data_IF_134425302900
#
_entry.id   IF_134425302900
#
_cell.length_a   1.000
_cell.length_b   1.000
_cell.length_c   1.000
_cell.angle_alpha   90.00
_cell.angle_beta   90.00
_cell.angle_gamma   90.00
#
_symmetry.space_group_name_H-M   'P 1'
#
loop_
_entity.id
_entity.type
_entity.pdbx_description
1 polymer ?
#
# COMPACT_ATOMS: atom_id res chain seq x y z
N UNK A 1 -16.11 -5.18 -42.60
CA UNK A 1 -14.96 -3.89 -42.57
C UNK A 1 -15.62 -3.64 -40.75
N UNK A 2 -15.18 -4.16 -39.75
CA UNK A 2 -15.61 -3.87 -37.97
C UNK A 2 -14.71 -4.09 -37.43
N UNK A 3 -14.02 -4.86 -37.29
CA UNK A 3 -12.49 -5.51 -36.57
C UNK A 3 -11.75 -4.29 -36.63
N UNK A 4 -11.14 -3.36 -37.94
CA UNK A 4 -10.52 -2.04 -37.76
C UNK A 4 -11.35 -0.67 -37.09
N UNK A 5 -12.49 -0.88 -36.75
CA UNK A 5 -13.17 0.52 -36.24
C UNK A 5 -12.76 0.05 -34.39
N UNK A 6 -13.27 -1.20 -34.70
CA UNK A 6 -12.79 -1.73 -33.02
C UNK A 6 -11.43 -0.75 -32.62
N UNK A 7 -10.20 -1.42 -33.28
CA UNK A 7 -9.00 -1.56 -33.02
C UNK A 7 -8.52 0.35 -32.79
N UNK A 8 -8.97 0.54 -33.86
CA UNK A 8 -8.69 2.61 -33.89
C UNK A 8 -9.08 3.16 -32.67
N UNK A 9 -10.31 2.61 -31.86
CA UNK A 9 -10.85 3.06 -30.81
C UNK A 9 -10.52 2.82 -29.68
N UNK A 10 -9.71 1.63 -29.45
CA UNK A 10 -9.02 1.04 -28.46
C UNK A 10 -8.08 1.60 -27.99
N UNK A 11 -6.87 1.89 -29.10
CA UNK A 11 -5.87 2.75 -29.32
C UNK A 11 -5.70 4.06 -28.70
N UNK A 12 -6.99 4.68 -28.76
CA UNK A 12 -7.65 6.02 -27.82
C UNK A 12 -7.70 6.49 -26.57
N UNK A 13 -8.23 4.60 -26.11
CA UNK A 13 -8.48 4.34 -24.53
C UNK A 13 -7.16 3.94 -23.72
N UNK A 14 -5.88 3.53 -24.29
CA UNK A 14 -4.88 3.31 -23.77
C UNK A 14 -4.23 4.42 -23.08
N UNK A 15 -4.15 5.02 -21.83
CA UNK A 15 -3.67 6.41 -20.98
C UNK A 15 -2.46 5.47 -21.42
N UNK A 16 -1.57 6.70 -22.37
CA UNK A 16 0.15 6.82 -22.45
C UNK A 16 0.54 7.13 -21.26
N UNK A 17 1.28 6.43 -20.35
CA UNK A 17 2.06 6.82 -19.03
C UNK A 17 2.90 8.05 -20.44
N UNK A 18 2.80 9.83 -19.44
CA UNK A 18 3.76 10.59 -19.70
C UNK A 18 4.67 11.21 -18.77
N UNK A 19 6.17 10.92 -18.94
CA UNK A 19 7.36 10.97 -17.90
C UNK A 19 7.42 12.17 -17.78
N UNK A 20 7.14 13.15 -16.92
CA UNK A 20 7.99 14.93 -16.65
C UNK A 20 9.16 14.54 -17.49
N UNK A 21 9.60 14.98 -18.34
CA UNK A 21 11.40 15.70 -18.36
C UNK A 21 12.11 16.08 -16.98
N UNK A 22 13.10 15.92 -16.22
CA UNK A 22 13.46 16.11 -15.13
C UNK A 22 12.44 16.13 -14.20
N UNK A 23 11.97 14.96 -13.90
CA UNK A 23 10.97 14.44 -12.49
C UNK A 23 12.15 14.10 -11.42
N UNK A 24 11.60 14.30 -10.32
CA UNK A 24 12.71 14.46 -8.62
C UNK A 24 13.79 13.17 -8.56
N UNK A 25 13.55 12.00 -9.24
CA UNK A 25 14.23 10.80 -9.40
C UNK A 25 15.84 10.96 -9.39
N UNK A 26 16.46 12.78 -10.12
CA UNK A 26 18.10 12.44 -10.13
C UNK A 26 18.42 12.77 -8.81
N UNK A 27 17.76 13.58 -8.33
CA UNK A 27 18.27 13.70 -6.62
C UNK A 27 17.79 13.21 -5.38
N UNK A 28 17.06 11.82 -5.39
CA UNK A 28 16.24 10.92 -4.60
C UNK A 28 17.51 9.40 -4.43
N UNK A 29 18.81 9.95 -5.22
CA UNK A 29 19.65 8.66 -5.16
C UNK A 29 21.05 8.95 -3.50
N UNK A 30 20.72 10.17 -2.97
CA UNK A 30 21.39 10.21 -1.91
C UNK A 30 20.72 10.34 -0.18
N UNK A 31 19.35 10.24 -0.27
CA UNK A 31 18.38 10.05 1.05
C UNK A 31 17.99 8.75 1.05
N UNK A 32 18.13 7.80 2.24
CA UNK A 32 18.10 6.65 2.55
C UNK A 32 16.46 7.28 3.74
N UNK A 33 15.19 7.56 2.51
CA UNK A 33 14.20 7.54 3.25
C UNK A 33 13.68 6.20 4.23
N UNK A 34 13.28 6.07 5.54
CA UNK A 34 13.19 4.69 6.10
C UNK A 34 11.94 4.36 5.12
N UNK A 35 11.80 2.41 5.03
CA UNK A 35 11.25 1.76 3.96
C UNK A 35 9.38 1.87 5.04
N UNK A 36 8.59 2.85 3.76
CA UNK A 36 7.69 3.12 4.10
C UNK A 36 6.57 2.14 2.68
N UNK A 37 6.28 1.25 3.16
CA UNK A 37 4.68 0.32 2.25
C UNK A 37 4.80 0.21 1.06
N UNK A 38 5.09 -1.50 0.95
CA UNK A 38 4.82 -1.74 -0.09
C UNK A 38 3.30 -1.93 -0.16
N UNK A 39 2.45 -1.06 -0.26
CA UNK A 39 0.95 -1.72 -0.05
C UNK A 39 0.44 -1.21 -1.75
N UNK A 40 -0.45 -2.40 -1.98
CA UNK A 40 -0.55 -3.06 -3.48
C UNK A 40 -1.80 -1.82 -3.57
N UNK A 41 -1.31 -0.89 -4.70
CA UNK A 41 -2.63 0.02 -5.24
C UNK A 41 -4.02 -1.07 -6.02
N UNK A 42 -5.06 -0.60 -5.39
CA UNK A 42 -6.25 -1.33 -5.72
C UNK A 42 -6.87 -0.37 -6.54
N UNK A 43 -6.43 -0.32 -7.44
CA UNK A 43 -7.08 0.86 -8.66
C UNK A 43 -9.01 0.96 -8.08
N UNK A 44 -9.38 1.92 -7.67
CA UNK A 44 -10.70 2.21 -7.51
C UNK A 44 -11.26 2.81 -6.12
N UNK A 45 -10.19 2.83 -4.73
CA UNK A 45 -10.79 3.85 -3.58
C UNK A 45 -10.37 4.76 -4.03
N UNK A 46 -11.00 5.83 -3.95
CA UNK A 46 -10.98 7.18 -3.35
C UNK A 46 -9.92 7.34 -2.37
N UNK A 47 -8.71 8.11 -2.28
CA UNK A 47 -7.66 8.35 -1.48
C UNK A 47 -8.36 8.78 -0.10
N UNK A 48 -9.15 7.99 0.56
CA UNK A 48 -9.19 8.69 2.29
C UNK A 48 -8.43 9.25 2.53
N UNK A 49 -8.31 10.90 2.73
CA UNK A 49 -7.42 11.76 3.66
C UNK A 49 -7.20 10.81 4.49
N UNK A 50 -5.93 10.12 4.85
CA UNK A 50 -5.42 9.86 6.96
C UNK A 50 -5.25 10.92 6.67
N UNK A 51 -6.20 11.78 7.58
CA UNK A 51 -6.05 12.96 8.80
C UNK A 51 -4.50 12.63 9.42
N UNK A 52 -3.38 13.63 9.21
CA UNK A 52 -1.99 13.70 9.75
C UNK A 52 -2.15 14.20 11.12
N UNK A 53 -2.99 13.66 11.96
CA UNK A 53 -2.86 13.86 13.44
C UNK A 53 -2.10 12.87 14.11
N UNK A 54 -2.05 13.00 15.35
CA UNK A 54 -1.74 12.27 16.51
C UNK A 54 -2.22 10.67 16.24
N UNK A 55 -1.51 9.75 16.31
CA UNK A 55 -1.63 8.17 16.22
C UNK A 55 -2.76 7.73 16.96
N UNK A 56 -3.86 7.11 16.93
CA UNK A 56 -5.04 6.79 17.80
C UNK A 56 -4.63 5.85 18.72
N UNK A 57 -4.40 5.98 20.00
CA UNK A 57 -3.54 5.08 21.33
C UNK A 57 -4.49 3.91 21.35
N UNK A 58 -4.28 2.91 21.78
CA UNK A 58 -4.80 1.64 21.65
C UNK A 58 -6.37 1.71 23.04
N UNK A 59 -5.98 2.58 24.14
CA UNK A 59 -7.06 2.91 24.63
C UNK A 59 -7.90 3.87 24.14
N UNK A 60 -7.60 4.47 23.05
CA UNK A 60 -8.80 5.20 22.43
C UNK A 60 -9.18 4.07 21.43
N UNK A 61 -9.12 2.66 20.90
CA UNK A 61 -9.62 1.93 20.01
C UNK A 61 -10.76 1.85 20.62
N UNK A 62 -12.13 1.51 19.48
CA UNK A 62 -13.06 0.49 20.05
C UNK A 62 -12.95 -0.54 21.05
N UNK A 63 -13.91 -1.22 21.62
CA UNK A 63 -13.43 -2.66 21.51
C UNK A 63 -13.15 -3.92 20.33
N UNK A 64 -14.05 -3.35 19.25
CA UNK A 64 -13.99 -4.56 17.73
C UNK A 64 -12.48 -4.33 17.53
N UNK A 65 -12.03 -3.55 17.38
CA UNK A 65 -10.51 -3.14 17.19
C UNK A 65 -9.44 -3.19 17.99
N UNK A 66 -9.40 -3.94 19.02
CA UNK A 66 -8.58 -3.95 20.14
C UNK A 66 -7.86 -5.25 20.01
N UNK A 67 -6.35 -5.22 20.00
CA UNK A 67 -5.46 -6.19 19.87
C UNK A 67 -5.63 -7.24 20.99
N UNK A 68 -6.34 -8.90 20.33
CA UNK A 68 -6.49 -9.70 21.22
C UNK A 68 -5.34 -10.28 22.47
N UNK A 69 -5.28 -10.01 23.32
CA UNK A 69 -3.88 -10.56 24.87
C UNK A 69 -3.03 -11.63 23.72
N UNK A 70 -2.09 -11.72 24.22
CA UNK A 70 -1.06 -12.90 23.32
C UNK A 70 -1.40 -14.00 24.59
N UNK A 71 -1.30 -14.97 23.89
CA UNK A 71 -1.70 -16.52 24.85
C UNK A 71 -0.24 -16.84 25.34
N UNK A 72 0.53 -18.08 25.93
CA UNK A 72 1.48 -18.58 26.73
C UNK A 72 2.38 -19.40 25.38
N UNK A 73 1.64 -20.34 24.55
CA UNK A 73 1.88 -20.30 23.18
C UNK A 73 1.95 -19.63 22.06
N UNK A 74 1.73 -18.40 21.93
CA UNK A 74 1.77 -17.82 21.15
C UNK A 74 2.96 -16.97 21.69
N UNK A 75 3.04 -16.79 22.79
CA UNK A 75 4.84 -16.21 23.25
C UNK A 75 5.50 -17.19 22.87
N UNK A 76 5.98 -18.71 22.90
CA UNK A 76 7.21 -19.63 22.77
C UNK A 76 6.58 -19.84 21.14
N UNK A 77 5.94 -19.86 20.43
CA UNK A 77 5.99 -19.66 19.02
C UNK A 77 6.98 -18.09 18.41
N UNK A 78 6.01 -17.28 19.10
CA UNK A 78 7.41 -16.05 18.63
C UNK A 78 8.87 -15.67 19.23
N UNK A 79 9.08 -16.61 20.72
CA UNK A 79 10.69 -17.03 20.46
C UNK A 79 11.33 -17.50 20.17
N UNK A 80 10.35 -18.87 19.18
CA UNK A 80 10.80 -20.28 18.40
C UNK A 80 11.43 -19.75 17.21
N UNK A 81 10.65 -18.58 17.17
CA UNK A 81 10.39 -18.40 15.33
C UNK A 81 9.44 -19.20 14.65
N UNK A 82 8.09 -19.86 15.26
CA UNK A 82 7.33 -20.34 14.42
C UNK A 82 6.72 -21.11 14.90
N UNK A 83 5.37 -22.26 14.69
CA UNK A 83 4.76 -23.30 15.41
C UNK A 83 5.86 -24.26 14.89
N UNK A 84 5.88 -25.56 15.56
CA UNK A 84 6.40 -26.65 15.75
C UNK A 84 6.13 -27.49 14.07
N UNK A 85 6.89 -27.83 13.54
CA UNK A 85 6.51 -27.94 12.02
C UNK A 85 5.58 -30.09 11.89
#
# INVERSE_FOLDING_TARGET
MVFVRSMLNSAKRIPMIRFRKGGPHLDAAGQSAPAAQAGQAVSGAQPRSVSTGEAIEEWQLPARYRRKPIDDVEIEWINRGGPPA
#
